data_IF_077969267373
#
_entry.id   IF_077969267373
#
_cell.length_a   1.000
_cell.length_b   1.000
_cell.length_c   1.000
_cell.angle_alpha   90.00
_cell.angle_beta   90.00
_cell.angle_gamma   90.00
#
_symmetry.space_group_name_H-M   'P 1'
#
loop_
_entity.id
_entity.type
_entity.pdbx_description
1 polymer ?
#
# COMPACT_ATOMS: atom_id res chain seq x y z
N UNK A 1 -17.39 -28.18 11.51
CA UNK A 1 -17.21 -27.78 10.47
C UNK A 1 -16.30 -26.62 9.64
N UNK A 2 -15.11 -27.24 9.07
CA UNK A 2 -13.97 -26.03 8.66
C UNK A 2 -14.62 -25.37 7.59
N UNK A 3 -14.89 -24.01 7.63
CA UNK A 3 -15.73 -23.02 6.81
C UNK A 3 -14.46 -22.81 5.99
N UNK A 4 -14.88 -23.65 4.71
CA UNK A 4 -14.57 -23.68 3.60
C UNK A 4 -14.21 -21.98 3.13
N UNK A 5 -13.04 -21.19 3.23
CA UNK A 5 -12.74 -19.64 2.84
C UNK A 5 -13.16 -20.46 0.78
N UNK A 6 -14.49 -19.44 0.14
CA UNK A 6 -14.48 -19.66 -0.90
C UNK A 6 -13.87 -18.35 -1.52
N UNK A 7 -12.31 -18.86 -1.97
CA UNK A 7 -11.29 -18.36 -2.45
C UNK A 7 -11.00 -18.49 -3.83
N UNK A 8 -11.15 -17.67 -4.89
CA UNK A 8 -10.32 -17.64 -6.35
C UNK A 8 -9.24 -17.85 -6.41
N UNK A 9 -8.34 -17.46 -5.57
CA UNK A 9 -6.85 -17.66 -5.51
C UNK A 9 -6.58 -18.85 -5.67
N UNK A 10 -5.39 -18.98 -6.67
CA UNK A 10 -4.95 -20.63 -7.00
C UNK A 10 -4.13 -20.51 -5.64
N UNK A 11 -4.26 -22.30 -5.30
CA UNK A 11 -4.37 -22.72 -4.27
C UNK A 11 -2.87 -23.01 -3.67
N UNK A 12 -2.17 -22.77 -5.02
CA UNK A 12 -0.04 -22.74 -4.45
C UNK A 12 0.04 -20.89 -3.75
N UNK A 13 -0.38 -19.78 -4.59
CA UNK A 13 -0.44 -18.60 -3.80
C UNK A 13 -0.76 -19.03 -2.88
N UNK A 14 -2.27 -19.08 -3.02
CA UNK A 14 -3.03 -19.25 -1.61
C UNK A 14 -2.36 -19.73 0.07
N UNK A 15 -1.58 -20.41 -0.05
CA UNK A 15 -0.64 -21.49 0.32
C UNK A 15 0.16 -21.01 0.83
N UNK A 16 1.01 -20.06 -0.01
CA UNK A 16 1.78 -19.02 0.24
C UNK A 16 2.18 -18.05 0.91
N UNK A 17 0.60 -17.32 0.53
CA UNK A 17 0.18 -16.09 1.08
C UNK A 17 -0.39 -16.58 2.78
N UNK A 18 -0.76 -17.57 2.88
CA UNK A 18 -1.29 -18.39 4.21
C UNK A 18 0.44 -18.32 5.23
N UNK A 19 1.41 -19.30 4.96
CA UNK A 19 2.86 -19.34 5.17
C UNK A 19 3.17 -17.75 5.68
N UNK A 20 3.14 -16.63 4.79
CA UNK A 20 3.56 -15.33 5.21
C UNK A 20 2.97 -14.56 6.07
N UNK A 21 1.61 -15.12 6.61
CA UNK A 21 0.54 -14.80 7.52
C UNK A 21 -0.14 -14.19 7.04
N UNK A 22 -0.65 -13.91 6.33
CA UNK A 22 -2.02 -13.60 5.39
C UNK A 22 -3.26 -13.90 5.84
N UNK A 23 -4.40 -13.41 6.12
CA UNK A 23 -5.33 -13.86 6.15
C UNK A 23 -6.21 -13.66 5.03
N UNK A 24 -6.63 -14.30 4.50
CA UNK A 24 -7.76 -14.10 2.63
C UNK A 24 -8.73 -14.06 2.85
N UNK A 25 -9.45 -12.71 2.18
CA UNK A 25 -10.79 -12.40 2.52
C UNK A 25 -11.14 -12.24 1.28
N UNK A 26 -12.80 -12.41 1.18
CA UNK A 26 -13.12 -12.17 -0.30
C UNK A 26 -12.75 -13.70 -1.14
N UNK A 27 -13.22 -13.49 -2.17
CA UNK A 27 -12.73 -13.94 -3.36
C UNK A 27 -11.55 -14.25 -3.40
N UNK A 28 -10.49 -12.57 -3.49
CA UNK A 28 -9.13 -12.38 -4.47
C UNK A 28 -8.40 -11.54 -2.86
N UNK A 29 -9.06 -11.15 -1.88
CA UNK A 29 -8.48 -10.01 -1.01
C UNK A 29 -8.12 -10.55 0.02
N UNK A 30 -6.55 -9.63 0.76
CA UNK A 30 -6.40 -10.18 1.87
C UNK A 30 -6.10 -9.34 2.54
N UNK A 31 -5.35 -9.61 4.79
CA UNK A 31 -5.37 -8.54 5.36
C UNK A 31 -4.26 -9.34 5.76
N UNK A 32 -3.03 -8.64 6.40
CA UNK A 32 -1.47 -8.91 6.35
C UNK A 32 -1.41 -7.81 7.81
N UNK A 33 -0.61 -8.22 9.32
CA UNK A 33 -0.74 -6.99 10.12
C UNK A 33 1.01 -6.77 9.68
N UNK A 34 1.02 -5.09 9.85
CA UNK A 34 2.00 -4.50 8.94
C UNK A 34 3.58 -5.03 10.23
N UNK A 35 4.13 -4.61 9.95
CA UNK A 35 5.83 -4.60 10.75
C UNK A 35 5.34 -3.40 12.02
N UNK A 36 4.80 -2.31 11.52
CA UNK A 36 5.07 -0.89 12.13
C UNK A 36 3.73 -0.84 13.24
N UNK A 37 2.50 -1.93 12.54
CA UNK A 37 1.16 -2.15 13.59
C UNK A 37 1.76 -3.20 15.40
N UNK A 38 2.71 -3.67 14.62
CA UNK A 38 3.49 -4.73 15.67
C UNK A 38 4.30 -3.95 16.45
N UNK A 39 5.20 -3.09 16.09
CA UNK A 39 5.72 -2.53 16.68
C UNK A 39 5.33 -1.33 17.37
N UNK A 40 4.06 -0.59 17.10
CA UNK A 40 3.52 0.30 17.53
C UNK A 40 3.00 -0.35 19.35
N UNK A 41 2.37 -1.66 19.39
CA UNK A 41 1.49 -2.35 19.95
C UNK A 41 2.14 -2.86 20.75
N UNK A 42 4.42 -3.49 20.74
CA UNK A 42 4.69 -3.88 21.91
C UNK A 42 6.61 -3.20 21.97
N UNK A 43 6.29 -1.78 21.44
CA UNK A 43 7.66 -1.46 21.67
C UNK A 43 7.69 0.24 21.51
N UNK A 44 6.14 0.87 21.21
CA UNK A 44 5.76 2.25 21.17
C UNK A 44 6.67 2.96 19.92
N UNK A 45 7.04 2.19 18.49
CA UNK A 45 8.00 2.66 17.98
C UNK A 45 6.71 3.12 16.50
N UNK A 46 6.36 3.96 16.25
CA UNK A 46 5.54 4.22 14.95
C UNK A 46 5.87 3.95 13.78
N UNK A 47 5.05 3.68 12.72
CA UNK A 47 5.09 4.15 11.04
C UNK A 47 5.62 5.50 11.21
N UNK A 48 6.61 5.55 9.91
CA UNK A 48 6.85 7.16 9.39
C UNK A 48 5.80 7.50 8.86
N UNK A 49 4.49 6.85 8.46
CA UNK A 49 3.51 8.02 8.05
C UNK A 49 2.50 8.70 9.65
N UNK A 50 3.09 8.00 10.64
CA UNK A 50 2.47 8.52 11.91
C UNK A 50 3.65 9.96 12.04
N UNK A 51 4.49 9.54 11.88
CA UNK A 51 5.58 11.13 11.85
C UNK A 51 4.96 11.94 10.88
N UNK A 52 4.85 11.59 9.40
CA UNK A 52 4.74 12.33 8.19
C UNK A 52 3.26 12.81 8.38
N UNK A 53 2.14 11.95 8.60
CA UNK A 53 1.03 12.57 8.23
C UNK A 53 0.16 12.37 9.96
N UNK A 54 0.28 12.05 11.32
CA UNK A 54 0.40 12.16 11.85
C UNK A 54 -0.81 10.89 12.39
N UNK A 55 -0.84 9.34 11.26
CA UNK A 55 -1.62 8.57 11.73
C UNK A 55 -1.24 7.68 13.04
N UNK A 56 -2.22 7.09 13.80
CA UNK A 56 -2.18 6.06 14.73
C UNK A 56 -1.48 4.65 14.28
N UNK A 57 0.01 4.06 14.26
CA UNK A 57 0.21 2.75 13.08
C UNK A 57 -0.68 1.63 13.98
N UNK A 58 -1.29 1.67 15.12
CA UNK A 58 -1.64 0.23 16.15
C UNK A 58 -3.49 0.56 15.30
N UNK A 59 -3.86 1.59 15.03
CA UNK A 59 -4.95 1.78 14.60
C UNK A 59 -5.17 1.74 12.77
N UNK A 60 -3.91 0.85 12.32
CA UNK A 60 -3.82 0.73 10.96
C UNK A 60 -4.01 -0.33 10.56
N UNK A 61 -4.79 -1.05 9.69
CA UNK A 61 -5.20 -2.27 8.68
C UNK A 61 -4.46 -1.55 7.92
N UNK A 62 -3.66 -2.96 7.52
CA UNK A 62 -3.07 -3.29 5.97
C UNK A 62 -3.66 -4.24 4.93
N UNK A 63 -4.10 -3.88 3.98
CA UNK A 63 -5.01 -4.69 3.11
C UNK A 63 -5.14 -4.77 1.73
N UNK A 64 -5.36 -5.48 0.71
CA UNK A 64 -5.75 -5.36 -0.55
C UNK A 64 -7.12 -6.17 -0.53
N UNK A 65 -7.93 -6.02 -2.09
CA UNK A 65 -8.96 -6.05 -2.70
C UNK A 65 -8.43 -7.78 -3.32
N UNK A 66 -6.96 -7.39 -3.92
CA UNK A 66 -6.70 -8.15 -4.68
C UNK A 66 -5.20 -8.25 -4.55
N UNK A 67 -5.17 -9.85 -3.78
CA UNK A 67 -3.63 -10.01 -3.82
C UNK A 67 -2.44 -11.01 -4.29
N UNK A 68 -3.50 -11.32 -5.75
CA UNK A 68 -3.24 -12.01 -6.83
C UNK A 68 -3.15 -11.60 -7.83
N UNK A 69 -3.34 -10.59 -8.31
CA UNK A 69 -3.35 -9.64 -9.32
C UNK A 69 -2.90 -8.23 -9.72
N UNK A 70 -1.94 -8.14 -10.41
CA UNK A 70 -1.19 -7.01 -10.80
C UNK A 70 -1.20 -6.81 -12.06
N UNK A 71 -1.19 -5.61 -12.69
CA UNK A 71 -1.03 -5.84 -14.14
C UNK A 71 0.72 -5.03 -14.53
N UNK A 72 1.68 -5.14 -13.88
CA UNK A 72 2.82 -5.49 -13.66
C UNK A 72 3.82 -6.13 -13.33
N UNK A 73 4.60 -6.56 -13.72
CA UNK A 73 5.81 -7.79 -13.04
C UNK A 73 6.98 -6.71 -12.30
N UNK A 74 7.00 -6.02 -11.61
CA UNK A 74 8.39 -4.93 -10.89
C UNK A 74 9.37 -5.87 -10.56
N UNK A 75 10.73 -5.91 -10.72
CA UNK A 75 11.70 -6.63 -10.15
C UNK A 75 12.10 -6.27 -8.68
N UNK A 76 11.67 -4.96 -8.46
CA UNK A 76 11.83 -4.48 -6.75
C UNK A 76 10.74 -5.45 -5.59
N UNK A 77 9.68 -5.61 -6.28
CA UNK A 77 8.86 -6.17 -5.74
C UNK A 77 8.73 -7.57 -4.98
N UNK A 78 8.48 -6.89 -3.51
CA UNK A 78 8.88 -8.07 -2.67
C UNK A 78 7.74 -9.11 -2.14
N UNK A 79 6.51 -9.39 -3.03
CA UNK A 79 5.79 -9.70 -2.41
C UNK A 79 5.80 -11.27 -3.29
N UNK A 80 4.39 -12.03 -3.10
CA UNK A 80 4.78 -12.86 -4.38
C UNK A 80 4.29 -12.55 -5.54
N UNK A 81 4.93 -13.34 -6.65
CA UNK A 81 4.40 -13.17 -8.16
C UNK A 81 2.86 -13.84 -8.59
N UNK A 82 1.92 -11.93 -8.86
CA UNK A 82 0.75 -12.24 -9.03
C UNK A 82 0.59 -13.37 -10.13
N UNK A 83 -0.39 -13.56 -10.29
CA UNK A 83 -1.29 -14.40 -11.68
C UNK A 83 -0.48 -13.89 -12.93
N UNK A 84 -0.86 -14.73 -14.10
CA UNK A 84 -0.49 -14.51 -15.44
C UNK A 84 -1.70 -13.70 -16.12
N UNK A 85 -2.53 -14.08 -15.57
CA UNK A 85 -4.42 -13.72 -15.61
C UNK A 85 -4.74 -12.28 -15.27
N UNK A 86 -5.70 -11.51 -16.08
CA UNK A 86 -6.08 -10.62 -15.16
C UNK A 86 -7.47 -10.98 -14.61
N UNK A 87 -7.16 -11.19 -13.41
CA UNK A 87 -9.02 -11.66 -12.86
C UNK A 87 -9.89 -11.09 -12.45
N UNK A 88 -11.03 -11.04 -12.51
CA UNK A 88 -12.29 -10.30 -12.58
C UNK A 88 -12.39 -10.32 -10.31
N UNK A 89 -12.41 -8.57 -10.42
CA UNK A 89 -12.36 -8.72 -8.81
C UNK A 89 -13.59 -7.82 -8.79
N UNK A 90 -14.79 -8.56 -7.89
CA UNK A 90 -15.71 -7.70 -7.77
C UNK A 90 -16.71 -8.23 -6.56
N UNK A 91 -15.91 -8.66 -5.63
CA UNK A 91 -16.38 -8.70 -4.28
C UNK A 91 -16.87 -7.53 -3.69
N UNK A 92 -18.20 -8.35 -2.93
CA UNK A 92 -19.00 -6.82 -2.13
C UNK A 92 -18.42 -5.92 -1.39
N UNK A 93 -18.45 -4.54 -1.58
CA UNK A 93 -17.61 -3.70 -0.64
C UNK A 93 -17.47 -4.15 0.96
N UNK A 94 -18.85 -4.19 1.23
CA UNK A 94 -19.32 -4.05 2.63
C UNK A 94 -18.78 -4.80 3.50
N UNK A 95 -18.77 -6.50 2.64
CA UNK A 95 -18.70 -7.82 2.84
C UNK A 95 -16.96 -7.84 3.33
N UNK A 96 -16.33 -7.06 2.31
CA UNK A 96 -14.84 -7.45 2.07
C UNK A 96 -14.56 -6.54 3.08
N UNK A 97 -15.45 -5.50 3.50
CA UNK A 97 -14.64 -4.37 4.65
C UNK A 97 -14.85 -5.02 6.08
N UNK A 98 -16.18 -5.80 6.07
CA UNK A 98 -16.53 -6.33 7.62
C UNK A 98 -15.33 -7.72 7.58
N UNK A 99 -15.18 -8.81 6.43
CA UNK A 99 -14.23 -9.58 6.76
C UNK A 99 -12.75 -8.96 6.87
N UNK A 100 -12.24 -8.16 6.14
CA UNK A 100 -10.75 -7.39 6.50
C UNK A 100 -11.19 -7.30 8.14
N UNK A 101 -11.99 -6.95 8.76
CA UNK A 101 -11.91 -6.36 9.97
C UNK A 101 -11.41 -7.49 10.75
N UNK A 102 -12.86 -8.32 9.97
CA UNK A 102 -12.43 -9.86 11.30
C UNK A 102 -11.30 -10.23 11.09
N UNK A 103 -10.76 -10.41 10.43
CA UNK A 103 -9.26 -10.87 9.10
C UNK A 103 -8.48 -10.22 10.62
N UNK A 104 -8.46 -8.84 10.33
CA UNK A 104 -7.19 -7.87 11.02
C UNK A 104 -7.43 -8.45 12.88
N UNK A 105 -8.38 -8.23 13.20
CA UNK A 105 -8.61 -8.65 14.71
C UNK A 105 -8.17 -10.12 15.03
N UNK A 106 -8.75 -11.04 14.36
CA UNK A 106 -8.30 -12.45 14.57
C UNK A 106 -6.32 -12.63 13.90
N UNK A 107 -5.38 -11.26 13.18
CA UNK A 107 -3.90 -11.70 13.28
C UNK A 107 -3.48 -10.89 14.53
N UNK A 108 -4.70 -10.04 15.28
CA UNK A 108 -4.41 -9.48 16.21
C UNK A 108 -3.93 -9.99 17.81
N UNK A 109 -4.65 -11.32 17.99
CA UNK A 109 -5.06 -12.31 18.79
C UNK A 109 -4.30 -12.24 19.84
N UNK A 110 -2.90 -12.33 19.69
CA UNK A 110 -1.69 -13.02 19.79
C UNK A 110 -1.32 -11.94 21.10
N UNK A 111 -1.35 -10.58 20.35
CA UNK A 111 -0.86 -9.73 21.04
C UNK A 111 -1.66 -9.31 22.59
N UNK A 112 -3.17 -9.83 22.37
CA UNK A 112 -3.68 -9.98 23.74
C UNK A 112 -3.27 -10.52 24.61
N UNK A 113 -2.39 -11.08 24.57
CA UNK A 113 -1.92 -12.38 25.85
C UNK A 113 -0.02 -12.32 25.65
N UNK A 114 0.04 -11.10 25.28
CA UNK A 114 1.38 -10.45 25.44
C UNK A 114 1.73 -9.36 26.16
N UNK A 115 2.99 -9.82 27.14
CA UNK A 115 3.13 -8.96 28.66
C UNK A 115 3.76 -7.68 28.10
N UNK A 116 4.49 -7.95 26.95
CA UNK A 116 4.91 -6.56 26.40
C UNK A 116 3.65 -5.38 25.13
N UNK A 117 2.81 -5.95 25.51
CA UNK A 117 1.71 -5.22 24.58
C UNK A 117 0.85 -3.97 25.11
N UNK A 118 0.91 -2.95 24.96
CA UNK A 118 0.27 -1.88 25.28
C UNK A 118 -1.54 -2.54 25.33
N UNK A 119 -1.95 -2.49 26.19
CA UNK A 119 -3.36 -2.87 26.21
C UNK A 119 -3.92 -2.24 25.55
N UNK A 120 -4.11 -0.87 25.90
CA UNK A 120 -5.30 0.53 25.41
C UNK A 120 -4.91 0.22 23.82
N UNK A 121 -3.78 0.67 23.53
CA UNK A 121 -3.50 0.50 21.52
C UNK A 121 -4.00 -1.08 20.99
N UNK A 122 -3.69 -2.35 21.55
CA UNK A 122 -4.46 -3.13 21.31
C UNK A 122 -5.93 -3.60 21.26
N UNK A 123 -6.72 -2.61 22.20
CA UNK A 123 -7.72 -2.52 22.41
C UNK A 123 -8.47 -1.68 20.95
N UNK A 124 -8.05 -0.74 20.74
CA UNK A 124 -8.25 0.22 20.03
C UNK A 124 -7.89 -0.23 18.87
N UNK A 125 -6.81 -0.68 18.25
CA UNK A 125 -6.41 -2.11 16.96
C UNK A 125 -7.32 -2.47 16.97
N UNK A 126 -8.47 -2.99 17.55
CA UNK A 126 -9.20 -4.03 17.20
C UNK A 126 -10.47 -2.91 16.14
N UNK A 127 -10.87 -1.99 16.40
CA UNK A 127 -11.45 -0.96 15.62
C UNK A 127 -10.31 -0.28 14.62
N UNK A 128 -10.10 -0.87 13.12
CA UNK A 128 -9.02 -0.04 12.77
C UNK A 128 -9.05 1.53 12.44
N UNK A 129 -8.57 2.61 12.37
CA UNK A 129 -8.90 4.27 12.10
C UNK A 129 -8.53 4.83 10.96
N UNK A 130 -7.73 3.62 9.98
CA UNK A 130 -6.94 3.44 8.77
C UNK A 130 -6.62 2.10 7.99
N UNK A 131 -7.03 2.85 6.72
CA UNK A 131 -6.89 1.55 6.06
C UNK A 131 -5.61 1.37 4.89
N UNK A 132 -4.83 0.95 4.92
CA UNK A 132 -3.75 0.89 3.87
C UNK A 132 -4.29 -0.16 2.77
N UNK A 133 -4.47 0.31 1.75
CA UNK A 133 -5.07 -0.45 0.89
C UNK A 133 -3.43 -0.54 -0.43
N UNK A 134 -3.01 -1.14 0.46
CA UNK A 134 -1.18 -1.19 -0.35
C UNK A 134 -0.22 -2.73 0.07
N UNK A 135 -1.02 -3.62 0.17
CA UNK A 135 -0.51 -4.49 0.34
C UNK A 135 0.07 -5.78 -0.68
N UNK A 136 -0.68 -6.25 -1.91
CA UNK A 136 -0.39 -6.63 -3.12
C UNK A 136 -1.15 -6.75 -4.11
N UNK A 137 -0.96 -6.63 -5.45
CA UNK A 137 -1.79 -6.64 -6.22
C UNK A 137 -1.68 -4.77 -6.73
N UNK A 138 -3.02 -4.83 -7.65
CA UNK A 138 -3.06 -3.47 -8.40
C UNK A 138 -4.32 -3.18 -7.53
N UNK A 139 -4.74 -2.41 -6.84
CA UNK A 139 -5.91 -1.94 -6.07
C UNK A 139 -7.03 -1.39 -6.87
N UNK A 140 -6.67 -0.77 -8.59
CA UNK A 140 -7.16 -0.28 -9.34
C UNK A 140 -8.58 -1.44 -10.44
N UNK A 141 -7.38 -2.25 -10.53
CA UNK A 141 -8.38 -3.52 -10.79
C UNK A 141 -9.34 -4.05 -10.06
N UNK A 142 -9.87 -3.53 -8.98
CA UNK A 142 -10.90 -3.89 -8.29
C UNK A 142 -12.19 -2.64 -8.67
N UNK A 143 -13.13 -3.34 -9.55
CA UNK A 143 -14.16 -2.58 -10.00
C UNK A 143 -15.34 -2.01 -9.23
N UNK A 144 -15.41 -2.06 -8.54
CA UNK A 144 -16.48 -1.68 -6.99
C UNK A 144 -15.12 -0.79 -6.32
N UNK A 145 -13.77 -0.61 -6.59
CA UNK A 145 -13.25 0.24 -5.38
C UNK A 145 -13.94 1.53 -4.73
N UNK A 146 -14.50 2.28 -5.34
CA UNK A 146 -15.00 3.61 -4.98
C UNK A 146 -15.71 3.35 -4.08
N UNK A 147 -16.70 2.46 -4.12
CA UNK A 147 -17.93 1.67 -3.30
C UNK A 147 -17.81 1.24 -1.73
N UNK A 148 -16.18 0.71 -1.94
CA UNK A 148 -14.91 0.49 -0.98
C UNK A 148 -14.59 1.18 -0.58
N UNK A 149 -14.20 2.46 -0.99
CA UNK A 149 -13.53 3.55 -0.23
C UNK A 149 -14.72 4.46 0.69
N UNK A 150 -15.79 4.86 -0.26
CA UNK A 150 -17.48 4.93 0.43
C UNK A 150 -17.50 3.80 2.12
N UNK A 151 -17.62 2.94 1.63
CA UNK A 151 -17.53 2.02 2.96
C UNK A 151 -16.62 2.08 3.93
N UNK A 152 -15.58 2.22 3.91
CA UNK A 152 -14.52 2.56 4.84
C UNK A 152 -14.63 4.10 5.73
N UNK A 153 -15.16 5.32 4.76
CA UNK A 153 -15.51 6.63 4.86
C UNK A 153 -16.75 6.87 5.73
N UNK A 154 -17.74 5.65 5.51
CA UNK A 154 -18.92 5.56 6.25
C UNK A 154 -18.44 5.26 7.69
N UNK A 155 -17.49 4.22 8.14
CA UNK A 155 -16.99 3.95 9.40
C UNK A 155 -15.68 5.14 9.79
N UNK A 156 -15.64 5.76 9.20
CA UNK A 156 -14.79 6.90 9.91
C UNK A 156 -12.99 5.98 9.70
N UNK A 157 -13.32 5.78 9.06
CA UNK A 157 -11.94 4.94 8.26
C UNK A 157 -11.47 5.35 7.47
N UNK A 158 -9.96 6.48 7.36
CA UNK A 158 -8.95 6.90 6.67
C UNK A 158 -8.63 5.78 5.47
N UNK A 159 -8.60 6.28 4.19
CA UNK A 159 -7.89 5.12 3.13
C UNK A 159 -6.90 6.11 2.80
N UNK A 160 -5.44 5.03 2.61
CA UNK A 160 -4.41 4.94 1.73
C UNK A 160 -4.50 4.35 0.66
N UNK A 161 -5.13 5.47 -0.59
CA UNK A 161 -4.85 4.07 -2.07
C UNK A 161 -3.57 3.94 -2.42
N UNK A 162 -2.82 3.21 -2.41
CA UNK A 162 -1.43 3.26 -3.05
C UNK A 162 -1.72 2.39 -4.42
N UNK A 163 -1.15 3.22 -5.61
CA UNK A 163 -1.54 2.33 -7.34
C UNK A 163 -0.52 2.43 -7.74
N UNK A 164 -0.50 1.83 -8.59
CA UNK A 164 0.99 1.96 -9.69
C UNK A 164 0.81 3.19 -11.61
N UNK A 165 -0.28 3.61 -10.94
CA UNK A 165 -1.24 4.74 -11.60
C UNK A 165 -1.02 4.35 -13.40
N UNK A 166 -1.56 3.04 -13.87
CA UNK A 166 -1.54 2.98 -15.08
C UNK A 166 -2.84 2.67 -15.45
N UNK A 167 -3.89 2.71 -14.47
CA UNK A 167 -5.09 2.94 -14.78
C UNK A 167 -5.77 4.27 -14.77
N UNK A 168 -5.73 5.51 -15.61
CA UNK A 168 -5.89 6.60 -15.66
C UNK A 168 -7.48 6.91 -15.10
N UNK A 169 -8.34 6.11 -16.40
CA UNK A 169 -9.39 6.10 -15.96
C UNK A 169 -10.43 5.54 -14.68
N UNK A 170 -9.76 4.43 -14.15
CA UNK A 170 -10.62 4.64 -12.97
C UNK A 170 -10.04 5.63 -11.45
N UNK A 171 -8.86 6.03 -11.80
CA UNK A 171 -8.58 7.33 -11.04
C UNK A 171 -9.52 8.65 -10.76
N UNK A 172 -9.55 8.48 -12.71
CA UNK A 172 -10.55 10.01 -13.22
C UNK A 172 -11.79 9.69 -12.71
N UNK A 173 -12.34 8.47 -12.39
CA UNK A 173 -13.78 8.09 -12.28
C UNK A 173 -13.88 7.42 -11.02
N UNK A 174 -12.79 7.95 -10.24
CA UNK A 174 -13.09 7.56 -8.57
C UNK A 174 -13.89 8.30 -7.76
N UNK A 175 -14.91 8.35 -7.20
CA UNK A 175 -15.94 8.79 -6.24
C UNK A 175 -16.44 7.91 -5.05
N UNK A 176 -16.17 8.17 -3.97
CA UNK A 176 -15.33 8.73 -3.20
C UNK A 176 -14.07 8.68 -3.43
N UNK A 177 -13.39 10.22 -3.40
CA UNK A 177 -11.50 9.45 -3.60
C UNK A 177 -11.30 9.32 -2.45
N UNK A 178 -9.97 8.49 -2.00
CA UNK A 178 -9.54 7.95 -1.25
C UNK A 178 -9.18 9.31 -0.25
N UNK A 179 -9.04 9.57 1.07
CA UNK A 179 -8.03 9.96 1.87
C UNK A 179 -6.84 10.57 1.38
N UNK A 180 -5.87 9.86 1.12
CA UNK A 180 -4.75 10.43 0.12
C UNK A 180 -4.44 8.99 -0.74
N UNK A 181 -3.96 9.49 -1.44
CA UNK A 181 -3.80 8.71 -3.13
C UNK A 181 -1.85 8.82 -2.94
N UNK A 182 -2.28 7.67 -3.47
CA UNK A 182 -0.60 7.44 -3.93
C UNK A 182 0.02 6.97 -5.19
N UNK A 183 0.57 7.74 -5.70
CA UNK A 183 1.05 7.00 -7.09
C UNK A 183 2.40 6.48 -7.09
N UNK A 184 2.77 5.18 -7.23
CA UNK A 184 4.31 4.63 -7.77
C UNK A 184 4.88 5.21 -9.05
N UNK A 185 5.55 6.44 -8.63
CA UNK A 185 6.87 6.55 -9.58
C UNK A 185 7.94 6.11 -9.86
N UNK A 186 8.23 4.72 -9.33
CA UNK A 186 9.40 3.94 -9.19
C UNK A 186 10.26 4.24 -10.05
N UNK A 187 10.24 5.00 -11.15
CA UNK A 187 11.27 4.91 -12.95
C UNK A 187 10.94 5.86 -13.15
N UNK A 188 12.20 7.43 -13.63
CA UNK A 188 12.41 8.40 -14.06
C UNK A 188 11.91 8.54 -15.35
N UNK A 189 12.00 7.69 -16.24
CA UNK A 189 11.69 7.36 -17.28
C UNK A 189 11.15 6.17 -18.06
N UNK A 190 10.55 6.13 -19.33
CA UNK A 190 10.09 4.49 -19.98
C UNK A 190 11.13 3.49 -19.85
N UNK A 191 12.48 4.34 -20.27
CA UNK A 191 13.60 3.08 -20.43
C UNK A 191 13.89 2.08 -19.23
N UNK A 192 13.58 3.10 -17.99
CA UNK A 192 13.77 2.20 -16.69
C UNK A 192 12.55 1.57 -16.47
N UNK A 193 11.68 2.58 -16.30
CA UNK A 193 10.14 1.91 -16.11
C UNK A 193 9.72 0.55 -17.20
N UNK A 194 9.76 0.23 -18.05
CA UNK A 194 10.00 -1.42 -18.60
C UNK A 194 11.00 -1.91 -18.39
N UNK A 195 11.97 -1.58 -17.57
CA UNK A 195 13.35 -2.54 -17.40
C UNK A 195 12.69 -2.88 -16.18
N UNK A 196 12.44 -2.20 -15.11
CA UNK A 196 12.00 -2.57 -13.59
C UNK A 196 10.73 -2.87 -13.35
N UNK A 197 9.54 -1.67 -13.85
CA UNK A 197 7.93 -2.39 -13.88
C UNK A 197 7.81 -3.05 -14.25
N UNK A 198 8.09 -3.61 -15.15
CA UNK A 198 7.80 -5.29 -16.29
C UNK A 198 6.32 -4.77 -16.93
N UNK A 199 5.99 -4.12 -17.41
CA UNK A 199 4.11 -3.99 -18.06
C UNK A 199 4.09 -5.67 -18.89
N UNK A 200 3.35 -5.74 -17.82
CA UNK A 200 2.85 -7.29 -18.27
C UNK A 200 1.33 -7.66 -19.55
N UNK A 201 1.04 -6.93 -19.93
CA UNK A 201 -0.73 -6.50 -20.77
C UNK A 201 -0.47 -5.31 -21.46
N UNK A 202 0.11 -3.89 -21.22
CA UNK A 202 -0.16 -2.73 -21.81
C UNK A 202 1.25 -2.55 -21.95
N UNK A 203 2.32 -2.07 -22.98
CA UNK A 203 3.07 -1.97 -23.05
C UNK A 203 3.20 -0.24 -22.92
N UNK A 204 1.84 0.48 -23.06
CA UNK A 204 1.86 2.15 -22.87
C UNK A 204 1.24 2.28 -21.34
N UNK A 205 2.19 1.41 -20.81
CA UNK A 205 1.84 1.43 -19.14
C UNK A 205 2.48 2.83 -18.30
N UNK A 206 3.49 3.01 -19.30
CA UNK A 206 4.31 4.57 -18.63
C UNK A 206 3.63 5.90 -19.02
N UNK A 207 2.97 6.00 -20.22
CA UNK A 207 2.10 7.12 -20.73
C UNK A 207 1.06 6.60 -19.64
N UNK A 208 0.60 5.81 -19.49
CA UNK A 208 -1.01 6.25 -18.94
C UNK A 208 -0.64 6.58 -17.53
N UNK A 209 0.47 5.86 -16.77
CA UNK A 209 1.43 6.73 -15.80
C UNK A 209 1.55 8.49 -15.80
N UNK A 210 1.61 9.12 -16.93
CA UNK A 210 2.08 10.15 -17.34
C UNK A 210 0.63 10.70 -17.23
N UNK A 211 0.06 9.76 -17.96
CA UNK A 211 -2.06 10.93 -17.83
C UNK A 211 -2.40 10.25 -16.45
N UNK A 212 -2.20 9.64 -15.33
CA UNK A 212 -2.69 9.57 -14.21
C UNK A 212 -1.88 11.43 -13.40
N UNK A 213 -0.46 11.33 -13.56
CA UNK A 213 0.44 12.16 -13.18
C UNK A 213 -0.44 13.73 -13.25
N UNK A 214 -0.39 13.77 -14.80
CA UNK A 214 -1.48 14.54 -15.27
C UNK A 214 -3.35 15.08 -14.45
N UNK A 215 -3.81 14.15 -13.87
CA UNK A 215 -4.77 14.17 -12.99
C UNK A 215 -4.51 14.93 -11.80
N UNK A 216 -3.85 14.58 -11.27
CA UNK A 216 -3.08 14.80 -9.72
C UNK A 216 -3.80 15.95 -9.23
N UNK A 217 -3.48 17.18 -9.87
CA UNK A 217 -3.70 18.33 -9.83
C UNK A 217 -5.55 18.52 -9.48
N UNK A 218 -6.02 18.26 -10.39
CA UNK A 218 -7.61 18.33 -10.47
C UNK A 218 -8.38 17.40 -9.48
N UNK A 219 -7.71 16.38 -8.47
CA UNK A 219 -7.99 15.71 -7.91
C UNK A 219 -8.32 16.60 -6.27
N UNK A 220 -9.57 16.68 -5.54
CA UNK A 220 -9.53 16.80 -4.41
C UNK A 220 -9.67 16.15 -2.95
N UNK A 221 -8.24 15.88 -3.25
CA UNK A 221 -7.73 14.63 -2.48
C UNK A 221 -5.78 14.66 -1.92
N UNK A 222 -5.61 14.41 -0.91
CA UNK A 222 -4.33 14.42 -0.62
C UNK A 222 -3.92 13.13 -1.82
N UNK A 223 -2.60 14.29 -2.53
CA UNK A 223 -1.64 13.15 -3.38
C UNK A 223 -0.05 13.50 -2.80
N UNK A 224 0.48 11.74 -3.17
CA UNK A 224 1.88 11.68 -3.16
C UNK A 224 2.23 10.62 -4.03
N UNK A 225 3.47 11.43 -4.67
CA UNK A 225 4.36 10.71 -5.72
C UNK A 225 5.18 9.79 -4.50
N UNK A 226 5.24 8.61 -5.03
CA UNK A 226 6.27 7.64 -4.25
C UNK A 226 7.55 7.18 -5.07
N UNK A 227 8.74 7.18 -4.81
CA UNK A 227 9.54 6.61 -5.52
C UNK A 227 10.36 5.59 -4.73
N UNK A 228 10.24 4.89 -5.27
CA UNK A 228 11.23 3.42 -4.84
C UNK A 228 12.45 3.49 -5.55
N UNK A 229 13.68 4.29 -5.13
CA UNK A 229 14.71 4.23 -5.40
C UNK A 229 15.44 3.03 -5.48
N UNK A 230 15.93 2.36 -6.18
CA UNK A 230 17.15 1.19 -6.26
C UNK A 230 18.44 1.91 -6.86
N UNK A 231 19.37 1.46 -6.23
CA UNK A 231 20.76 1.74 -6.24
C UNK A 231 21.45 1.23 -7.59
N UNK A 232 22.29 1.89 -8.46
CA UNK A 232 22.77 1.35 -9.81
C UNK A 232 21.40 1.59 -10.65
N UNK A 233 20.39 1.63 -10.91
CA UNK A 233 19.15 1.80 -11.48
C UNK A 233 18.51 2.52 -11.57
N UNK A 234 17.88 3.55 -10.57
CA UNK A 234 16.59 4.17 -10.69
C UNK A 234 16.98 5.36 -9.95
N UNK A 235 18.30 5.39 -8.78
CA UNK A 235 18.34 6.04 -7.98
C UNK A 235 19.67 7.46 -9.23
N UNK A 236 19.53 8.74 -8.82
CA UNK A 236 20.06 9.76 -9.01
C UNK A 236 19.65 10.28 -10.74
N UNK A 237 18.63 9.86 -11.12
CA UNK A 237 17.83 10.82 -11.98
C UNK A 237 16.85 12.10 -11.47
N UNK A 238 17.68 12.99 -10.71
CA UNK A 238 17.11 14.03 -10.52
C UNK A 238 15.83 14.98 -11.49
N UNK A 239 16.52 14.99 -12.79
CA UNK A 239 15.93 16.14 -13.81
C UNK A 239 14.61 15.04 -14.19
N UNK A 240 15.11 14.04 -14.49
CA UNK A 240 13.42 12.90 -15.20
C UNK A 240 12.25 12.79 -13.87
N UNK A 241 12.77 12.45 -12.09
CA UNK A 241 11.59 12.73 -11.54
C UNK A 241 11.44 13.88 -11.31
N UNK A 242 12.22 15.21 -11.52
CA UNK A 242 11.18 16.16 -11.26
C UNK A 242 10.08 16.83 -12.20
N UNK A 243 10.65 16.84 -13.34
CA UNK A 243 9.42 16.38 -14.56
C UNK A 243 7.97 15.74 -14.27
N UNK A 244 8.52 14.75 -13.67
CA UNK A 244 7.52 13.91 -13.56
C UNK A 244 6.42 14.77 -12.44
N UNK A 245 7.38 15.08 -11.25
CA UNK A 245 6.76 15.56 -10.09
C UNK A 245 6.22 17.00 -10.42
N UNK A 246 6.64 17.75 -11.60
CA UNK A 246 6.57 18.92 -11.47
C UNK A 246 4.63 18.94 -12.39
N UNK A 247 4.83 17.38 -13.04
CA UNK A 247 3.68 17.23 -14.19
C UNK A 247 2.30 17.25 -12.97
N UNK A 248 2.78 16.29 -12.18
CA UNK A 248 1.44 15.82 -10.68
C UNK A 248 1.06 16.88 -10.01
N UNK A 249 1.80 17.70 -10.10
CA UNK A 249 2.08 19.11 -8.47
C UNK A 249 1.89 18.04 -6.93
N UNK A 250 2.00 17.02 -6.73
CA UNK A 250 1.76 16.60 -5.21
C UNK A 250 1.23 17.06 -4.68
N UNK A 251 0.89 16.82 -2.91
CA UNK A 251 1.00 17.72 -1.93
C UNK A 251 2.70 17.25 -1.24
N UNK A 252 3.04 15.93 -1.46
CA UNK A 252 3.95 15.20 -0.94
C UNK A 252 4.93 14.55 -1.74
N UNK A 253 6.58 14.20 -1.83
CA UNK A 253 6.76 13.93 -2.75
C UNK A 253 7.49 12.34 -1.23
N UNK A 254 7.60 11.47 -1.61
CA UNK A 254 8.22 9.99 -0.69
C UNK A 254 9.42 9.53 -1.24
N UNK A 255 10.67 9.66 -1.04
CA UNK A 255 11.62 8.73 -1.79
C UNK A 255 12.25 8.30 -0.88
N UNK A 256 11.90 6.89 -0.85
CA UNK A 256 11.86 5.64 -0.48
C UNK A 256 12.83 4.74 -0.89
N UNK A 257 14.21 4.49 -0.48
CA UNK A 257 15.19 3.30 -0.51
C UNK A 257 14.25 1.78 -0.88
N UNK A 258 14.94 1.15 -1.80
CA UNK A 258 14.45 -0.06 -2.14
C UNK A 258 15.43 -1.12 -0.90
N UNK A 259 14.35 -1.99 -0.55
CA UNK A 259 14.85 -2.72 0.19
C UNK A 259 14.68 -4.57 0.27
N UNK A 260 15.92 -5.03 0.13
CA UNK A 260 16.14 -6.45 -1.00
C UNK A 260 15.58 -7.64 0.47
N UNK A 261 13.95 -7.58 0.44
CA UNK A 261 13.22 -8.03 1.03
C UNK A 261 11.96 -9.53 0.04
N UNK A 262 11.83 -10.77 0.46
CA UNK A 262 10.64 -11.57 -0.51
C UNK A 262 11.37 -11.66 -1.96
N UNK A 263 10.12 -11.54 -2.69
CA UNK A 263 10.78 -12.19 -3.93
C UNK A 263 11.58 -11.20 -4.50
N UNK A 264 11.80 -10.36 -3.94
CA UNK A 264 12.83 -9.21 -4.99
C UNK A 264 14.20 -9.32 -4.80
N UNK A 265 14.41 -10.47 -4.17
CA UNK A 265 15.67 -11.06 -3.32
C UNK A 265 16.10 -11.75 -5.10
N UNK A 266 15.27 -12.32 -6.12
CA UNK A 266 15.16 -12.89 -7.20
C UNK A 266 15.54 -12.53 -8.48
N UNK A 267 15.52 -10.89 -7.87
CA UNK A 267 15.81 -10.05 -9.19
C UNK A 267 17.11 -9.03 -8.60
N UNK A 268 17.14 -8.70 -7.53
CA UNK A 268 17.73 -7.57 -7.27
C UNK A 268 18.86 -8.05 -5.77
N UNK A 269 20.07 -7.49 -5.55
CA UNK A 269 20.57 -7.94 -4.68
C UNK A 269 20.87 -6.68 -3.38
N UNK A 270 21.54 -6.74 -2.26
CA UNK A 270 21.83 -6.23 -0.88
C UNK A 270 22.28 -4.74 -1.43
N UNK A 271 23.42 -4.89 -2.79
CA UNK A 271 24.45 -3.63 -3.33
C UNK A 271 23.19 -2.84 -4.17
N UNK A 272 22.13 -3.14 -4.27
CA UNK A 272 20.82 -1.82 -4.91
C UNK A 272 19.84 -1.53 -3.81
N UNK A 273 20.12 -1.71 -2.51
CA UNK A 273 20.12 -1.06 -1.24
C UNK A 273 20.57 0.65 -1.22
N UNK A 274 19.89 1.51 -0.86
CA UNK A 274 20.22 3.09 -0.68
C UNK A 274 20.72 3.09 0.46
N UNK A 275 21.69 3.67 0.94
CA UNK A 275 21.59 3.54 2.39
C UNK A 275 20.56 5.04 2.56
N UNK A 276 20.48 5.48 3.83
CA UNK A 276 19.48 6.62 4.27
C UNK A 276 20.28 7.85 3.95
N UNK A 277 21.49 7.94 4.10
CA UNK A 277 22.08 9.16 3.45
C UNK A 277 22.33 9.12 1.76
N UNK A 278 22.09 8.48 1.44
CA UNK A 278 21.72 8.71 0.31
C UNK A 278 20.52 9.16 -0.69
N UNK A 279 19.41 8.23 0.37
CA UNK A 279 18.06 9.23 0.07
C UNK A 279 17.75 10.53 0.43
N UNK A 280 18.54 10.63 1.70
CA UNK A 280 18.80 12.44 1.73
C UNK A 280 19.19 13.34 0.79
N UNK A 281 20.52 12.84 0.28
CA UNK A 281 21.34 13.40 -0.88
C UNK A 281 20.39 13.45 -2.25
N UNK A 282 19.91 12.61 -2.38
CA UNK A 282 18.38 12.47 -3.30
C UNK A 282 17.55 13.66 -3.43
N UNK A 283 16.90 13.73 -2.13
CA UNK A 283 15.70 14.09 -1.95
C UNK A 283 16.06 16.07 -1.43
N UNK A 284 17.35 16.34 -1.17
CA UNK A 284 18.32 17.38 -1.60
C UNK A 284 18.25 17.74 -2.45
N UNK A 285 18.55 17.27 -3.54
CA UNK A 285 18.10 17.27 -5.01
C UNK A 285 17.00 17.46 -5.37
N UNK A 286 16.37 16.70 -5.49
CA UNK A 286 15.30 16.82 -5.81
C UNK A 286 14.29 17.79 -5.24
N UNK A 287 14.38 18.36 -4.47
CA UNK A 287 13.47 19.24 -3.45
C UNK A 287 13.30 20.83 -4.34
N UNK A 288 14.41 21.25 -4.73
CA UNK A 288 14.44 22.14 -5.10
C UNK A 288 14.52 22.64 -6.36
N UNK A 289 14.33 21.52 -7.49
CA UNK A 289 14.20 21.37 -9.08
C UNK A 289 12.55 21.34 -9.53
N UNK A 290 11.86 20.81 -7.77
CA UNK A 290 10.05 20.94 -7.84
C UNK A 290 9.37 21.64 -6.62
N UNK A 291 10.69 23.04 -6.45
CA UNK A 291 10.00 24.09 -5.74
C UNK A 291 9.31 23.78 -4.29
N UNK A 292 9.88 22.98 -3.78
CA UNK A 292 9.48 22.45 -2.45
C UNK A 292 10.99 21.88 -1.54
N UNK A 293 10.59 21.54 -0.54
CA UNK A 293 11.90 21.48 0.75
C UNK A 293 11.72 20.20 1.43
N UNK A 294 12.68 19.49 2.07
CA UNK A 294 12.84 18.12 2.68
C UNK A 294 12.18 18.75 4.10
N UNK A 295 10.98 17.69 4.33
CA UNK A 295 9.78 18.32 5.18
C UNK A 295 10.48 17.40 6.76
N UNK A 296 10.52 16.23 6.41
CA UNK A 296 11.46 15.02 7.48
C UNK A 296 11.88 14.08 6.82
N UNK A 297 12.07 13.41 7.51
CA UNK A 297 13.09 12.02 7.57
C UNK A 297 13.04 10.47 8.35
N UNK A 298 12.90 9.03 7.58
CA UNK A 298 12.65 8.09 8.98
C UNK A 298 14.17 6.88 8.19
N UNK A 299 14.96 7.04 9.27
CA UNK A 299 16.25 6.34 8.71
C UNK A 299 15.81 4.83 9.15
N UNK A 300 14.80 4.22 10.08
CA UNK A 300 14.39 3.15 9.93
C UNK A 300 13.59 2.35 8.85
N UNK A 301 13.08 3.61 8.51
CA UNK A 301 12.16 2.98 6.76
C UNK A 301 12.94 3.26 5.77
N UNK A 302 14.31 4.24 5.85
CA UNK A 302 14.56 4.57 4.76
C UNK A 302 14.14 5.64 3.59
N UNK A 303 13.30 6.40 4.30
CA UNK A 303 12.30 7.26 3.41
C UNK A 303 12.14 8.72 4.13
N UNK A 304 12.53 9.39 2.67
CA UNK A 304 12.41 11.17 3.05
C UNK A 304 10.65 11.65 2.80
N UNK A 305 10.58 12.57 3.08
CA UNK A 305 9.41 13.42 2.73
C UNK A 305 9.43 14.75 2.21
N UNK A 306 9.48 15.34 1.19
CA UNK A 306 9.52 16.37 0.29
C UNK A 306 8.12 16.93 -0.02
N UNK A 307 8.05 18.12 0.47
CA UNK A 307 6.86 18.90 0.32
C UNK A 307 6.46 20.68 0.53
N UNK A 308 5.73 21.44 0.18
CA UNK A 308 5.21 22.25 0.83
C UNK A 308 5.16 23.06 2.28
N UNK A 309 4.72 21.97 3.19
CA UNK A 309 4.32 22.02 4.94
C UNK A 309 3.51 20.25 4.92
N UNK A 310 3.89 20.13 6.63
CA UNK A 310 3.40 19.10 6.90
C UNK A 310 1.83 19.31 7.22
N UNK A 311 1.19 18.20 6.25
CA UNK A 311 -0.60 18.15 6.87
C UNK A 311 -0.88 17.10 7.65
N UNK A 312 -1.34 16.89 9.09
CA UNK A 312 -1.98 15.64 9.48
C UNK A 312 -3.44 15.19 8.44
N UNK A 313 -3.15 13.86 8.82
CA UNK A 313 -4.47 13.49 8.24
C UNK A 313 -5.83 13.62 9.14
N UNK A 314 -7.19 13.56 8.65
CA UNK A 314 -8.11 14.21 9.18
C UNK A 314 -8.81 12.92 8.63
N UNK A 315 -9.63 12.34 9.63
CA UNK A 315 -10.47 10.81 10.04
C UNK A 315 -12.11 11.65 9.12
N UNK A 316 -12.10 10.97 8.16
CA UNK A 316 -13.95 11.13 7.94
C UNK A 316 -14.74 10.97 9.19
N UNK A 317 -15.90 11.64 9.22
CA UNK A 317 -16.89 11.10 9.69
C UNK A 317 -17.93 10.27 9.69
N UNK A 318 -17.47 9.42 10.96
CA UNK A 318 -17.82 7.93 10.97
C UNK A 318 -20.29 8.26 11.00
N UNK A 319 -20.49 7.59 9.82
CA UNK A 319 -21.90 7.30 9.82
C UNK A 319 -22.54 6.58 10.05
N UNK A 320 -21.82 5.52 10.17
CA UNK A 320 -21.89 4.18 10.56
C UNK A 320 -20.97 3.39 11.26
N UNK A 321 -21.87 2.73 12.04
CA UNK A 321 -20.78 1.64 13.32
C UNK A 321 -20.49 0.23 12.90
N UNK A 322 -19.70 -0.11 13.24
CA UNK A 322 -19.10 -1.91 12.67
C UNK A 322 -20.65 -2.71 14.06
N UNK A 323 -21.33 -3.66 13.57
CA UNK A 323 -21.57 -4.48 14.00
C UNK A 323 -21.09 -5.10 15.11
N UNK A 324 -22.25 -4.73 16.11
CA UNK A 324 -21.55 -4.93 17.42
C UNK A 324 -21.31 -6.42 18.11
N UNK A 325 -21.87 -7.56 17.03
CA UNK A 325 -21.48 -8.78 16.88
C UNK A 325 -20.46 -9.73 16.11
N UNK A 326 -19.41 -8.57 15.42
CA UNK A 326 -18.82 -8.80 14.22
C UNK A 326 -17.78 -9.94 14.63
N UNK A 327 -16.77 -10.01 15.79
CA UNK A 327 -16.46 -11.10 15.85
C UNK A 327 -14.58 -10.95 15.13
N UNK A 328 -14.43 -12.16 15.14
CA UNK A 328 -13.05 -12.29 14.75
C UNK A 328 -12.96 -13.50 13.30
N UNK A 329 -12.20 -13.23 12.57
CA UNK A 329 -12.39 -14.07 11.47
C UNK A 329 -11.78 -15.70 12.10
N UNK A 330 -12.28 -16.48 11.38
CA UNK A 330 -11.48 -18.20 11.56
C UNK A 330 -10.32 -18.20 10.90
N UNK A 331 -9.28 -19.35 11.90
CA UNK A 331 -8.06 -20.02 11.64
C UNK A 331 -8.59 -20.17 10.08
N UNK A 332 -7.41 -20.34 9.15
CA UNK A 332 -7.43 -20.53 8.03
C UNK A 332 -6.19 -21.40 7.73
N UNK A 333 -6.70 -22.39 6.80
CA UNK A 333 -5.29 -23.66 6.95
C UNK A 333 -5.57 -23.90 5.17
N UNK A 334 -4.37 -23.39 4.74
CA UNK A 334 -4.52 -23.67 3.10
C UNK A 334 -3.47 -25.04 2.72
N UNK A 335 -3.90 -26.20 2.68
CA UNK A 335 -2.72 -27.00 2.05
C UNK A 335 -2.48 -27.28 1.09
N UNK A 336 -1.33 -27.76 0.94
CA UNK A 336 -0.14 -27.59 -0.60
C UNK A 336 -1.29 -28.68 -1.22
N UNK A 337 -1.98 -28.75 -2.74
CA UNK A 337 -2.11 -30.20 -3.00
C UNK A 337 -0.83 -31.21 -3.12
N UNK A 338 -1.29 -32.55 -2.84
CA UNK A 338 -0.11 -33.20 -2.80
C UNK A 338 0.08 -34.01 -4.11
N UNK A 339 1.48 -33.48 -4.73
CA UNK A 339 2.22 -33.34 -6.58
C UNK A 339 1.95 -34.71 -6.30
#
# INVERSE_FOLDING_TARGET
MQDTVFTKIEPMIAAKLSKQKYQLVGEHGGVKVCHWTKQSLVADRSCYKGTFYGIESHGCMQMAPNVDTCNLGCTYCWREPHSETLNKIDDDPYELYLESVKAHRRLLTGFGGNPKANKKKFLEAQNPKHVAISLNGEPTLYSRLGEFLEVCHNHGTSTFLVTNGSLPKVIENLDPLPTQLYVSVDAPNKEIFDRLCKPKFDQGAFHKLEETLELLPSLDTRTVCRHTLIKHESLGFHADYARLDNLADPDFIEAKGYVNVGNSRNNLSVDNMPTHREIIEFSENLAPLVGRKLLSDRRESRVALIGKKMIPVELPAANMELPKDLGIAKPQRFVLPQV
#
